data_IF_942391508571
#
_entry.id   IF_942391508571
#
_cell.length_a   1.000
_cell.length_b   1.000
_cell.length_c   1.000
_cell.angle_alpha   90.00
_cell.angle_beta   90.00
_cell.angle_gamma   90.00
#
_symmetry.space_group_name_H-M   'P 1'
#
loop_
_entity.id
_entity.type
_entity.pdbx_description
1 polymer ?
#
# COMPACT_ATOMS: atom_id res chain seq x y z
N UNK A 1 7.30 4.33 -21.65
CA UNK A 1 8.09 3.55 -20.64
C UNK A 1 6.72 3.49 -19.46
N UNK A 2 6.37 2.82 -18.53
CA UNK A 2 5.91 3.78 -17.31
C UNK A 2 6.32 3.87 -16.34
N UNK A 3 5.38 4.73 -15.38
CA UNK A 3 5.92 5.69 -14.72
C UNK A 3 6.15 4.97 -13.23
N UNK A 4 7.78 5.38 -12.82
CA UNK A 4 8.21 4.56 -11.60
C UNK A 4 7.83 3.97 -10.50
N UNK A 5 6.41 4.63 -10.52
CA UNK A 5 5.73 4.47 -9.20
C UNK A 5 4.65 3.48 -9.27
N UNK A 6 4.25 3.47 -10.90
CA UNK A 6 2.61 2.36 -11.23
C UNK A 6 3.70 0.87 -10.77
N UNK A 7 4.61 0.86 -10.59
CA UNK A 7 5.22 -0.74 -10.26
C UNK A 7 4.50 -0.85 -8.37
N UNK A 8 4.04 -0.32 -8.15
CA UNK A 8 2.98 -0.43 -6.89
C UNK A 8 1.58 -1.06 -6.62
N UNK A 9 1.42 -0.57 -8.37
CA UNK A 9 -0.11 -0.90 -8.26
C UNK A 9 0.19 -2.95 -9.49
N UNK A 10 -0.86 -3.66 -8.63
CA UNK A 10 -0.60 -4.62 -8.51
C UNK A 10 -2.18 -5.74 -8.28
N UNK A 11 -2.33 -6.60 -8.67
CA UNK A 11 -3.69 -7.22 -8.37
C UNK A 11 -3.59 -8.28 -7.36
N UNK A 12 -4.82 -8.63 -6.86
CA UNK A 12 -4.82 -9.46 -5.76
C UNK A 12 -4.18 -10.68 -5.76
N UNK A 13 -4.60 -11.18 -7.16
CA UNK A 13 -3.85 -12.87 -6.99
C UNK A 13 -2.49 -12.96 -7.15
N UNK A 14 -1.70 -11.59 -7.94
CA UNK A 14 -0.41 -11.37 -8.15
C UNK A 14 0.58 -10.98 -7.05
N UNK A 15 -0.32 -10.08 -5.93
CA UNK A 15 0.04 -9.96 -4.82
C UNK A 15 0.14 -11.21 -3.63
N UNK A 16 -0.82 -11.90 -3.55
CA UNK A 16 -1.19 -13.40 -3.11
C UNK A 16 0.50 -13.80 -3.33
N UNK A 17 0.82 -14.42 -4.56
CA UNK A 17 1.89 -14.91 -4.79
C UNK A 17 3.27 -14.15 -4.79
N UNK A 18 2.92 -12.70 -4.23
CA UNK A 18 4.43 -12.39 -3.84
C UNK A 18 4.34 -12.17 -2.27
N UNK A 19 3.08 -12.03 -1.70
CA UNK A 19 2.84 -12.11 0.02
C UNK A 19 4.42 -12.38 0.95
N UNK A 20 4.66 -13.60 0.59
CA UNK A 20 5.97 -14.78 0.79
C UNK A 20 7.24 -13.38 1.17
N UNK A 21 7.70 -13.15 0.08
CA UNK A 21 8.70 -12.47 -0.20
C UNK A 21 8.74 -10.81 0.40
N UNK A 22 7.57 -10.02 1.27
CA UNK A 22 7.36 -9.08 1.28
C UNK A 22 7.91 -8.62 2.88
N UNK A 23 8.49 -7.78 2.55
CA UNK A 23 9.50 -7.58 4.69
C UNK A 23 8.35 -7.47 5.66
N UNK A 24 8.41 -8.25 6.50
CA UNK A 24 7.46 -8.15 7.71
C UNK A 24 7.69 -7.33 8.79
N UNK A 25 6.59 -6.64 9.61
CA UNK A 25 5.71 -6.93 9.35
C UNK A 25 4.97 -6.09 8.43
N UNK A 26 4.04 -6.76 7.52
CA UNK A 26 2.84 -6.64 6.32
C UNK A 26 2.01 -5.40 7.07
N UNK A 27 1.50 -4.22 6.82
CA UNK A 27 0.96 -3.37 7.72
C UNK A 27 -0.68 -3.27 6.07
N UNK A 28 -1.93 -3.55 6.52
CA UNK A 28 -2.74 -3.41 5.78
C UNK A 28 -3.56 -2.91 5.67
N UNK A 29 -3.96 -1.30 4.84
CA UNK A 29 -5.17 -0.21 5.22
C UNK A 29 -6.11 -0.48 4.19
N UNK A 30 -7.35 0.11 3.75
CA UNK A 30 -8.05 0.19 2.96
C UNK A 30 -9.10 1.63 2.52
N UNK A 31 -9.11 1.91 1.51
CA UNK A 31 -10.13 3.26 1.41
C UNK A 31 -10.52 3.85 0.15
N UNK A 32 -11.32 4.87 0.29
CA UNK A 32 -12.02 5.37 -0.72
C UNK A 32 -10.88 6.15 -1.63
N UNK A 33 -10.33 7.07 -0.52
CA UNK A 33 -9.15 7.92 -1.03
C UNK A 33 -9.55 8.71 -2.52
N UNK A 34 -10.74 9.23 -2.61
CA UNK A 34 -11.60 10.41 -3.85
C UNK A 34 -10.73 11.20 -3.50
N UNK A 35 -10.31 12.43 -2.98
CA UNK A 35 -9.75 13.11 -2.87
C UNK A 35 -8.94 13.19 -1.53
N UNK A 36 -7.47 12.98 -1.62
CA UNK A 36 -6.49 13.42 -1.11
C UNK A 36 -6.27 14.58 -0.44
N UNK A 37 -6.12 14.63 1.01
CA UNK A 37 -6.07 15.69 1.52
C UNK A 37 -4.58 15.03 3.05
N UNK A 38 -3.84 16.48 3.77
CA UNK A 38 -3.16 15.74 4.88
C UNK A 38 -3.45 15.28 5.76
N UNK A 39 -4.92 15.01 6.52
CA UNK A 39 -5.03 13.74 6.95
C UNK A 39 -4.62 12.16 6.18
N UNK A 40 -5.54 12.05 5.49
CA UNK A 40 -4.86 10.68 4.49
C UNK A 40 -3.48 10.59 4.44
N UNK A 41 -2.28 11.04 3.95
CA UNK A 41 -1.07 11.73 3.94
C UNK A 41 -0.37 11.05 5.80
N UNK A 42 -1.15 12.05 6.57
CA UNK A 42 -0.39 11.42 7.66
C UNK A 42 -0.99 9.99 8.01
N UNK A 43 -1.80 9.94 8.03
CA UNK A 43 -2.70 8.34 8.22
C UNK A 43 -1.63 7.29 7.81
N UNK A 44 -1.32 7.47 6.34
CA UNK A 44 -0.49 6.35 5.81
C UNK A 44 1.24 6.24 5.92
N UNK A 45 1.33 7.54 6.85
CA UNK A 45 2.78 7.84 7.21
C UNK A 45 3.04 6.70 8.73
N UNK A 46 1.74 7.20 9.25
CA UNK A 46 1.29 6.64 10.55
C UNK A 46 1.48 4.93 10.63
N UNK A 47 0.55 4.82 9.60
CA UNK A 47 0.78 3.01 9.25
C UNK A 47 1.49 2.56 8.76
N UNK A 48 2.37 2.94 8.04
CA UNK A 48 3.89 2.85 7.33
C UNK A 48 4.58 2.47 8.63
N UNK A 49 4.76 3.19 9.10
CA UNK A 49 5.77 3.40 10.48
C UNK A 49 5.85 2.00 11.44
N UNK A 50 4.57 1.29 11.44
CA UNK A 50 4.44 0.23 12.00
C UNK A 50 5.17 -1.07 11.81
N UNK A 51 5.36 -0.98 10.34
CA UNK A 51 5.97 -2.27 9.63
C UNK A 51 6.81 -2.01 8.43
N UNK A 52 7.39 -2.56 7.86
CA UNK A 52 8.20 -2.99 7.32
C UNK A 52 7.81 -2.66 5.55
N UNK A 53 6.37 -2.93 5.49
CA UNK A 53 5.33 -3.07 4.17
C UNK A 53 3.94 -2.48 4.62
N UNK A 54 3.71 -1.40 3.77
CA UNK A 54 2.67 -0.91 4.11
C UNK A 54 1.79 -1.47 2.23
N UNK A 55 0.56 -2.13 2.33
CA UNK A 55 -0.40 -2.01 1.68
C UNK A 55 -1.71 -1.48 1.55
N UNK A 56 -2.12 -1.03 0.49
CA UNK A 56 -2.98 -0.03 0.59
C UNK A 56 -4.24 -0.67 -0.47
N UNK A 57 -5.22 -1.31 0.72
CA UNK A 57 -6.50 -1.24 -0.87
C UNK A 57 -7.23 -0.43 -1.19
N UNK A 58 -7.92 0.04 -2.20
CA UNK A 58 -8.49 0.78 -3.25
C UNK A 58 -9.92 0.15 -3.09
N UNK A 59 -11.15 1.07 -2.88
CA UNK A 59 -12.12 0.21 -2.70
C UNK A 59 -12.92 -0.15 -4.65
#
# INVERSE_FOLDING_TARGET
>A
MPVTFERKLITRDALVALRASLPSPVVFTNGVFDILHRGHVTYLADAKALGACLIVGVN
#
